data_IF_010924777673
#
_entry.id   IF_010924777673
#
_cell.length_a   1.000
_cell.length_b   1.000
_cell.length_c   1.000
_cell.angle_alpha   90.00
_cell.angle_beta   90.00
_cell.angle_gamma   90.00
#
_symmetry.space_group_name_H-M   'P 1'
#
loop_
_entity.id
_entity.type
_entity.pdbx_description
1 polymer ?
#
# COMPACT_ATOMS: atom_id res chain seq x y z
N UNK A 1 1.47 -13.10 -16.67
CA UNK A 1 2.46 -12.34 -16.25
C UNK A 1 1.72 -10.93 -15.63
N UNK A 2 0.78 -10.59 -16.59
CA UNK A 2 0.39 -9.51 -15.72
C UNK A 2 -0.73 -9.42 -14.53
N UNK A 3 -1.24 -10.27 -14.55
CA UNK A 3 -2.49 -10.71 -13.81
C UNK A 3 -1.25 -10.95 -12.12
N UNK A 4 -0.57 -11.91 -12.20
CA UNK A 4 -0.09 -11.90 -11.37
C UNK A 4 0.78 -10.83 -10.48
N UNK A 5 1.44 -9.75 -11.58
CA UNK A 5 1.82 -8.28 -10.76
C UNK A 5 0.77 -7.66 -10.34
N UNK A 6 -0.55 -7.75 -10.79
CA UNK A 6 -1.76 -6.98 -9.96
C UNK A 6 -2.02 -7.16 -9.02
N UNK A 7 -1.78 -8.79 -9.00
CA UNK A 7 -2.54 -9.99 -7.49
C UNK A 7 -1.06 -9.82 -6.83
N UNK A 8 -0.18 -9.36 -6.81
CA UNK A 8 1.06 -9.25 -5.88
C UNK A 8 1.24 -7.76 -5.33
N UNK A 9 1.35 -6.42 -6.09
CA UNK A 9 1.31 -5.10 -5.48
C UNK A 9 -0.41 -4.82 -4.90
N UNK A 10 -1.22 -5.47 -5.45
CA UNK A 10 -2.34 -5.08 -4.03
C UNK A 10 -2.35 -6.26 -2.51
N UNK A 11 -1.51 -7.50 -2.67
CA UNK A 11 -1.65 -7.58 -1.37
C UNK A 11 -0.77 -7.59 -0.67
N UNK A 12 0.84 -6.64 -1.46
CA UNK A 12 1.50 -5.74 -0.48
C UNK A 12 0.80 -4.33 0.46
N UNK A 13 -0.76 -4.29 -0.08
CA UNK A 13 -0.91 -2.89 0.69
C UNK A 13 -1.50 -4.13 2.15
N UNK A 14 -2.19 -5.12 1.96
CA UNK A 14 -1.91 -6.33 3.26
C UNK A 14 -1.01 -6.48 4.37
N UNK A 15 -0.08 -6.66 3.96
CA UNK A 15 1.34 -6.81 4.49
C UNK A 15 1.77 -5.80 5.02
N UNK A 16 2.07 -4.59 4.47
CA UNK A 16 2.33 -3.23 5.29
C UNK A 16 1.39 -2.79 5.89
N UNK A 17 0.11 -2.82 6.08
CA UNK A 17 -0.59 -2.62 7.01
C UNK A 17 -0.57 -3.53 8.41
N UNK A 18 -0.17 -4.90 8.46
CA UNK A 18 -0.25 -5.84 9.12
C UNK A 18 1.20 -5.34 10.08
N UNK A 19 2.29 -4.69 9.22
CA UNK A 19 3.86 -4.32 9.20
C UNK A 19 3.79 -3.30 10.51
N UNK A 20 2.56 -1.94 9.94
CA UNK A 20 2.55 -0.74 10.43
C UNK A 20 1.54 -1.15 12.12
N UNK A 21 0.65 -2.19 11.50
CA UNK A 21 -0.04 -2.20 12.88
C UNK A 21 0.74 -2.92 14.18
N UNK A 22 1.46 -4.04 13.60
CA UNK A 22 2.84 -4.62 14.85
C UNK A 22 3.54 -3.71 15.19
N UNK A 23 4.32 -2.99 14.63
CA UNK A 23 5.23 -1.40 14.78
C UNK A 23 4.06 -0.52 15.83
N UNK A 24 2.97 -0.27 16.02
CA UNK A 24 2.42 0.55 16.30
C UNK A 24 1.71 -0.21 17.89
N UNK A 25 1.48 -1.33 17.88
CA UNK A 25 1.44 -2.15 19.34
C UNK A 25 2.28 -3.01 20.11
N UNK A 26 3.61 -2.88 18.92
CA UNK A 26 4.66 -3.39 19.66
C UNK A 26 6.21 -2.14 19.78
N UNK A 27 5.67 -1.23 20.13
CA UNK A 27 6.82 -0.16 19.35
C UNK A 27 8.10 -0.18 20.51
N UNK A 28 7.90 -0.39 21.67
CA UNK A 28 8.70 -0.99 22.05
C UNK A 28 9.80 -2.38 21.91
N UNK A 29 9.82 -3.58 21.35
CA UNK A 29 9.98 -4.67 21.50
C UNK A 29 10.43 -4.82 19.71
N UNK A 30 9.97 -4.35 18.76
CA UNK A 30 9.76 -4.31 17.33
C UNK A 30 11.45 -3.78 16.66
N UNK A 31 12.19 -2.67 17.26
CA UNK A 31 13.53 -3.10 16.85
C UNK A 31 14.46 -4.30 16.52
N UNK A 32 14.30 -5.41 17.86
CA UNK A 32 14.47 -6.41 17.80
C UNK A 32 14.11 -7.62 17.20
N UNK A 33 12.71 -7.37 16.37
CA UNK A 33 12.07 -8.82 15.50
C UNK A 33 12.02 -8.03 14.17
N UNK A 34 12.32 -6.59 13.75
CA UNK A 34 11.44 -6.18 12.55
C UNK A 34 12.61 -6.82 11.71
N UNK A 35 13.61 -7.14 11.06
CA UNK A 35 14.19 -8.18 10.08
C UNK A 35 13.21 -9.40 9.71
N UNK A 36 12.76 -10.53 10.86
CA UNK A 36 12.48 -11.30 10.62
C UNK A 36 10.99 -11.38 10.41
N UNK A 37 9.89 -10.63 10.79
CA UNK A 37 9.22 -9.82 10.53
C UNK A 37 8.63 -9.75 9.20
N UNK A 38 9.83 -8.60 8.52
CA UNK A 38 9.96 -8.36 6.89
C UNK A 38 9.84 -9.91 6.25
N UNK A 39 10.63 -10.75 6.30
CA UNK A 39 10.78 -11.84 5.67
C UNK A 39 9.60 -12.70 5.81
N UNK A 40 8.84 -12.66 6.95
CA UNK A 40 7.62 -13.66 7.47
C UNK A 40 6.47 -12.91 6.28
N UNK A 41 6.44 -11.74 6.40
CA UNK A 41 5.28 -10.96 6.29
C UNK A 41 5.35 -10.70 4.05
N UNK A 42 6.40 -11.02 3.59
CA UNK A 42 6.91 -10.91 2.16
C UNK A 42 6.87 -12.65 1.45
N UNK A 43 7.03 -13.51 2.42
CA UNK A 43 6.24 -14.75 2.53
C UNK A 43 4.85 -14.92 2.32
N UNK A 44 4.30 -14.36 3.28
CA UNK A 44 2.69 -14.16 3.16
C UNK A 44 1.89 -13.63 2.43
N UNK A 45 2.94 -12.48 1.70
CA UNK A 45 2.34 -11.57 0.35
C UNK A 45 2.41 -12.29 -0.87
N UNK A 46 3.20 -13.39 -0.99
CA UNK A 46 3.22 -14.16 -2.19
C UNK A 46 1.87 -15.22 -2.26
N UNK A 47 1.68 -15.84 -0.58
CA UNK A 47 0.66 -16.65 -0.11
C UNK A 47 -1.17 -15.98 -0.69
N UNK A 48 -0.87 -15.02 0.18
CA UNK A 48 -2.00 -13.78 -0.51
C UNK A 48 -2.46 -13.73 -1.56
N UNK A 49 -1.62 -13.50 -2.29
CA UNK A 49 -1.41 -13.47 -3.92
C UNK A 49 -1.91 -14.92 -4.79
N UNK A 50 -1.43 -16.12 -4.21
CA UNK A 50 -1.48 -16.94 -5.14
C UNK A 50 -2.94 -17.53 -4.82
N UNK A 51 -4.01 -17.07 -3.78
CA UNK A 51 -5.40 -17.73 -3.98
C UNK A 51 -6.32 -17.10 -4.89
N UNK A 52 -6.29 -15.93 -4.86
CA UNK A 52 -7.33 -15.17 -6.43
C UNK A 52 -6.32 -15.75 -7.53
N UNK A 53 -4.80 -15.62 -7.59
CA UNK A 53 -4.69 -15.95 -8.70
C UNK A 53 -5.00 -17.76 -9.15
N UNK A 54 -5.55 -18.83 -8.03
CA UNK A 54 -5.47 -20.08 -8.53
C UNK A 54 -6.70 -20.11 -8.92
N UNK A 55 -7.67 -19.75 -7.87
CA UNK A 55 -9.52 -19.08 -8.16
C UNK A 55 -9.37 -18.79 -9.86
N UNK A 56 -8.89 -17.33 -10.13
CA UNK A 56 -8.81 -16.90 -11.69
C UNK A 56 -8.60 -18.02 -12.94
N UNK A 57 -7.36 -18.80 -12.53
CA UNK A 57 -6.89 -19.91 -13.76
C UNK A 57 -7.47 -21.24 -13.33
N UNK A 58 -8.41 -21.59 -12.23
CA UNK A 58 -8.63 -22.58 -11.96
C UNK A 58 -10.06 -23.15 -13.13
N UNK A 59 -10.80 -21.98 -13.86
CA UNK A 59 -11.54 -22.36 -14.58
C UNK A 59 -11.04 -21.94 -16.64
N UNK A 60 -9.81 -21.86 -16.52
CA UNK A 60 -9.35 -21.66 -18.14
C UNK A 60 -8.59 -22.91 -18.23
N UNK A 61 -9.86 -22.96 -19.77
CA UNK A 61 -9.59 -23.76 -20.56
C UNK A 61 -8.08 -23.78 -21.59
N UNK A 62 -7.26 -24.19 -21.84
CA UNK A 62 -6.31 -23.96 -22.08
C UNK A 62 -6.63 -24.68 -23.84
N UNK A 63 -7.40 -25.74 -24.04
CA UNK A 63 -7.02 -26.27 -25.45
C UNK A 63 -7.74 -25.27 -26.59
N UNK A 64 -6.75 -25.32 -27.60
CA UNK A 64 -7.30 -25.16 -28.98
C UNK A 64 -7.19 -23.42 -28.71
N UNK A 65 -7.15 -22.85 -28.22
CA UNK A 65 -7.12 -20.95 -27.99
C UNK A 65 -6.32 -20.75 -28.18
N UNK A 66 -5.68 -19.66 -29.21
CA UNK A 66 -4.46 -18.73 -29.32
C UNK A 66 -5.00 -17.50 -28.09
N UNK A 67 -4.16 -17.19 -27.27
CA UNK A 67 -4.88 -16.14 -26.29
C UNK A 67 -3.30 -14.80 -27.36
N UNK A 68 -4.03 -14.12 -27.89
CA UNK A 68 -3.28 -12.81 -28.57
C UNK A 68 -3.03 -12.03 -27.61
N UNK A 69 -4.22 -11.63 -26.41
CA UNK A 69 -3.75 -10.88 -25.24
C UNK A 69 -3.98 -11.51 -24.02
N UNK A 70 -3.29 -10.94 -23.19
CA UNK A 70 -2.93 -11.61 -21.41
C UNK A 70 -4.34 -11.19 -20.64
N UNK A 71 -5.87 -11.22 -21.17
CA UNK A 71 -6.54 -10.80 -20.72
C UNK A 71 -7.16 -12.33 -20.36
N UNK A 72 -7.72 -12.28 -18.64
CA UNK A 72 -8.58 -13.60 -18.68
C UNK A 72 -9.86 -13.05 -18.14
N UNK A 73 -10.60 -11.97 -18.71
CA UNK A 73 -11.89 -11.63 -19.16
C UNK A 73 -12.30 -12.31 -20.29
N UNK A 74 -12.97 -13.46 -20.35
CA UNK A 74 -13.50 -14.00 -21.62
C UNK A 74 -14.93 -13.57 -21.69
N UNK A 75 -15.66 -13.06 -22.79
CA UNK A 75 -17.12 -12.50 -22.56
C UNK A 75 -18.01 -13.36 -22.08
N UNK A 76 -17.79 -14.79 -22.28
CA UNK A 76 -18.79 -15.93 -21.98
C UNK A 76 -18.44 -16.00 -20.45
N UNK A 77 -17.37 -15.45 -19.75
CA UNK A 77 -17.03 -15.48 -18.32
C UNK A 77 -17.13 -14.10 -17.93
N UNK A 78 -17.85 -13.27 -17.75
CA UNK A 78 -17.66 -11.80 -17.19
C UNK A 78 -17.20 -11.90 -15.47
N UNK A 79 -18.04 -13.05 -15.08
CA UNK A 79 -18.53 -13.07 -13.49
C UNK A 79 -16.88 -12.82 -12.76
N UNK A 80 -15.99 -14.02 -13.61
CA UNK A 80 -14.99 -14.10 -12.22
C UNK A 80 -13.99 -13.04 -12.32
N UNK A 81 -13.80 -12.26 -13.88
CA UNK A 81 -13.45 -10.61 -14.07
C UNK A 81 -14.19 -9.84 -13.03
N UNK A 82 -15.25 -9.72 -12.88
CA UNK A 82 -15.68 -8.70 -11.80
C UNK A 82 -15.88 -9.02 -10.34
N UNK A 83 -15.83 -10.39 -10.09
CA UNK A 83 -15.36 -10.91 -8.72
C UNK A 83 -13.88 -10.17 -8.41
N UNK A 84 -13.25 -10.73 -8.94
CA UNK A 84 -11.46 -10.25 -8.89
C UNK A 84 -11.35 -8.28 -8.58
N UNK A 85 -12.20 -8.41 -9.65
CA UNK A 85 -12.17 -6.44 -9.66
C UNK A 85 -12.94 -5.76 -8.08
N UNK A 86 -14.20 -6.17 -7.97
CA UNK A 86 -14.61 -6.35 -6.47
C UNK A 86 -13.65 -6.19 -4.92
N UNK A 87 -12.98 -7.92 -5.31
CA UNK A 87 -12.05 -7.86 -4.23
C UNK A 87 -11.14 -6.95 -3.84
N UNK A 88 -10.42 -6.47 -5.29
CA UNK A 88 -9.57 -6.14 -5.59
C UNK A 88 -9.82 -4.27 -4.70
N UNK A 89 -10.80 -3.49 -5.28
CA UNK A 89 -11.64 -2.38 -4.84
C UNK A 89 -11.61 -2.62 -2.84
N UNK A 90 -12.05 -3.90 -2.60
CA UNK A 90 -12.37 -4.05 -1.06
C UNK A 90 -11.40 -4.31 0.00
N UNK A 91 -9.80 -4.87 -0.84
CA UNK A 91 -9.00 -4.83 -0.19
C UNK A 91 -7.99 -3.09 0.19
N UNK A 92 -8.14 -2.28 -1.22
CA UNK A 92 -7.36 -0.93 -1.16
C UNK A 92 -8.73 0.22 -0.13
N UNK A 93 -9.75 -0.01 -0.30
CA UNK A 93 -10.75 0.50 0.76
C UNK A 93 -10.55 0.15 2.04
N UNK A 94 -10.12 -1.09 2.56
CA UNK A 94 -9.75 -1.21 4.05
C UNK A 94 -8.36 -1.09 4.05
N UNK A 95 -7.24 -0.92 3.53
CA UNK A 95 -6.39 -0.94 3.66
C UNK A 95 -6.46 0.92 3.95
N UNK A 96 -7.16 1.75 3.05
CA UNK A 96 -7.12 3.03 3.36
C UNK A 96 -7.85 3.22 4.86
N UNK A 97 -8.89 2.89 5.30
CA UNK A 97 -9.47 2.90 6.76
C UNK A 97 -8.70 2.28 7.74
N UNK A 98 -8.05 0.99 7.37
CA UNK A 98 -6.43 0.89 8.22
C UNK A 98 -5.39 1.18 8.36
N UNK A 99 -4.67 2.49 7.07
CA UNK A 99 -3.91 3.57 7.17
C UNK A 99 -4.51 4.35 8.18
N UNK A 100 -5.64 5.07 8.45
CA UNK A 100 -6.55 5.90 8.64
C UNK A 100 -6.17 6.21 10.30
N UNK A 101 -6.69 4.23 10.75
CA UNK A 101 -7.16 4.12 11.99
C UNK A 101 -5.29 3.70 12.75
N UNK A 102 -4.39 3.85 12.04
CA UNK A 102 -3.29 3.60 12.82
C UNK A 102 -3.25 5.11 12.73
N UNK A 103 -3.06 6.09 11.68
CA UNK A 103 -2.72 7.29 12.20
C UNK A 103 -3.08 8.44 13.31
N UNK A 104 -4.58 7.85 13.24
CA UNK A 104 -4.90 8.29 14.79
C UNK A 104 -4.71 7.52 16.21
N UNK A 105 -4.59 6.46 16.69
CA UNK A 105 -3.99 5.79 17.20
C UNK A 105 -2.46 6.09 17.69
N UNK A 106 -1.28 6.46 16.47
CA UNK A 106 -0.16 6.47 16.82
C UNK A 106 0.01 8.13 17.20
N UNK A 107 -0.96 8.27 16.94
CA UNK A 107 -0.98 10.72 17.38
C UNK A 107 -1.68 10.30 18.78
N UNK A 108 -2.44 9.36 19.03
CA UNK A 108 -2.59 9.39 20.32
C UNK A 108 -1.94 8.84 21.35
N UNK A 109 -0.77 8.08 20.85
CA UNK A 109 0.24 7.17 21.48
C UNK A 109 1.34 8.13 21.86
N UNK A 110 1.48 9.39 20.88
CA UNK A 110 2.19 10.34 20.99
C UNK A 110 2.25 11.18 22.26
N UNK A 111 1.23 11.13 22.43
CA UNK A 111 0.02 11.99 23.75
C UNK A 111 0.89 11.46 25.24
N UNK A 112 0.93 9.94 25.28
CA UNK A 112 1.34 9.35 26.24
C UNK A 112 2.72 9.10 26.49
N UNK A 113 3.82 9.17 25.19
CA UNK A 113 5.34 8.66 25.26
C UNK A 113 6.09 9.76 25.32
N UNK A 114 5.54 10.90 25.19
CA UNK A 114 6.18 12.32 26.02
C UNK A 114 7.05 12.53 27.05
N UNK A 115 6.84 11.03 27.62
CA UNK A 115 8.00 11.03 29.04
C UNK A 115 8.65 9.91 28.66
N UNK A 116 8.89 8.93 27.52
CA UNK A 116 9.73 7.64 27.68
C UNK A 116 10.92 8.36 26.70
N UNK A 117 11.98 7.03 26.64
CA UNK A 117 12.91 7.01 25.93
C UNK A 117 13.22 7.70 24.81
N UNK A 118 14.41 8.34 24.42
CA UNK A 118 14.56 9.10 23.02
C UNK A 118 14.37 8.27 21.72
N UNK A 119 14.55 6.42 21.90
CA UNK A 119 14.77 5.57 21.13
C UNK A 119 12.69 5.57 20.84
N UNK A 120 12.05 5.04 21.79
CA UNK A 120 10.97 4.81 21.45
C UNK A 120 10.13 6.45 20.35
N UNK A 121 10.56 7.62 20.99
CA UNK A 121 9.59 8.69 19.93
C UNK A 121 10.15 8.98 18.99
N UNK A 122 11.47 8.32 18.60
CA UNK A 122 12.15 8.17 17.40
C UNK A 122 11.86 7.32 16.56
N UNK A 123 11.30 5.81 16.86
CA UNK A 123 10.14 4.84 16.36
C UNK A 123 9.11 5.45 15.91
N UNK A 124 8.16 5.84 17.15
CA UNK A 124 7.42 6.53 17.21
C UNK A 124 6.96 7.64 15.88
N UNK A 125 8.22 8.40 16.05
CA UNK A 125 7.87 9.67 14.92
C UNK A 125 8.12 9.11 13.25
N UNK A 126 9.45 7.97 13.42
CA UNK A 126 9.67 7.39 12.26
C UNK A 126 8.43 6.07 11.56
N UNK A 127 7.48 5.78 12.76
CA UNK A 127 5.97 5.40 12.40
C UNK A 127 5.31 6.13 11.73
N UNK A 128 5.08 7.37 12.19
CA UNK A 128 3.77 8.13 11.88
C UNK A 128 4.13 8.61 10.52
N UNK A 129 5.18 9.33 10.24
CA UNK A 129 5.68 9.73 9.07
C UNK A 129 5.84 8.53 7.86
N UNK A 130 6.20 7.26 8.01
CA UNK A 130 5.85 6.18 7.31
C UNK A 130 4.26 5.47 6.85
N UNK A 131 3.23 5.58 8.40
CA UNK A 131 2.34 5.76 7.50
C UNK A 131 1.52 6.58 7.06
N UNK A 132 1.99 7.91 6.77
CA UNK A 132 1.41 9.24 6.31
C UNK A 132 1.84 8.81 4.44
N UNK A 133 3.40 8.31 4.78
CA UNK A 133 3.67 8.26 3.34
C UNK A 133 2.95 6.89 2.39
N UNK A 134 2.74 5.80 3.22
CA UNK A 134 1.35 4.87 3.02
C UNK A 134 0.36 5.06 2.61
N UNK A 135 -0.40 6.17 3.59
CA UNK A 135 -1.36 6.58 3.21
C UNK A 135 -1.98 7.05 1.86
N UNK A 136 -0.82 8.30 1.49
CA UNK A 136 -0.54 8.91 0.39
C UNK A 136 -0.70 7.49 -0.92
N UNK A 137 0.15 6.77 -0.52
CA UNK A 137 0.29 5.86 -1.61
C UNK A 137 -1.08 4.86 -2.50
N UNK A 138 -1.86 4.32 -0.74
CA UNK A 138 -3.28 4.01 -0.78
C UNK A 138 -4.18 4.43 -1.33
N UNK A 139 -4.27 5.97 -1.34
CA UNK A 139 -4.62 6.97 -1.91
C UNK A 139 -5.09 7.31 -3.41
N UNK A 140 -3.36 7.38 -3.98
CA UNK A 140 -3.13 6.87 -5.31
C UNK A 140 -3.77 5.74 -5.84
N UNK A 141 -3.52 4.75 -4.87
CA UNK A 141 -3.76 3.50 -5.81
C UNK A 141 -5.59 3.34 -5.58
N UNK A 142 -6.16 3.76 -4.37
CA UNK A 142 -7.34 3.83 -4.73
C UNK A 142 -8.33 4.44 -5.62
N UNK A 143 -7.83 5.89 -6.47
CA UNK A 143 -8.15 6.43 -6.93
C UNK A 143 -8.11 5.71 -8.43
N UNK A 144 -6.48 5.16 -8.55
CA UNK A 144 -6.18 4.25 -10.36
C UNK A 144 -7.02 2.99 -9.70
N UNK A 145 -7.44 2.43 -9.43
CA UNK A 145 -9.00 1.23 -9.22
C UNK A 145 -9.91 1.71 -9.57
N UNK A 146 -10.62 2.66 -8.48
CA UNK A 146 -11.81 3.42 -9.27
C UNK A 146 -11.99 3.95 -10.63
N UNK A 147 -10.85 4.63 -11.23
CA UNK A 147 -11.19 4.85 -12.63
C UNK A 147 -11.17 3.48 -13.27
N UNK A 148 -10.13 2.47 -13.22
CA UNK A 148 -9.98 1.52 -14.05
C UNK A 148 -11.43 0.38 -13.65
N UNK A 149 -11.96 0.85 -12.77
CA UNK A 149 -13.33 -0.92 -12.37
C UNK A 149 -14.42 0.09 -13.14
N UNK A 150 -14.59 1.26 -13.34
CA UNK A 150 -15.13 2.64 -14.25
C UNK A 150 -14.94 2.50 -15.33
N UNK A 151 -13.93 2.47 -16.24
CA UNK A 151 -13.84 2.09 -17.26
C UNK A 151 -14.02 0.95 -17.94
N UNK A 152 -13.63 -0.23 -17.56
CA UNK A 152 -13.70 -1.96 -17.23
C UNK A 152 -15.31 -1.64 -17.41
N UNK A 153 -15.97 -1.19 -16.63
CA UNK A 153 -17.63 -1.28 -16.69
C UNK A 153 -18.34 -0.91 -17.80
N UNK A 154 -17.56 0.58 -18.07
CA UNK A 154 -18.62 1.22 -19.31
C UNK A 154 -17.86 0.36 -20.70
N UNK A 155 -16.46 -0.04 -20.69
CA UNK A 155 -15.80 -1.01 -21.86
C UNK A 155 -17.25 -2.27 -21.65
N UNK A 156 -17.27 -3.37 -20.59
CA UNK A 156 -18.03 -4.05 -20.57
C UNK A 156 -19.53 -3.55 -21.31
N UNK A 157 -20.21 -2.50 -20.66
CA UNK A 157 -21.48 -2.73 -21.23
C UNK A 157 -21.79 -2.33 -22.60
N UNK A 158 -20.64 -1.45 -23.03
CA UNK A 158 -20.67 -0.93 -24.37
C UNK A 158 -19.87 -2.73 -25.73
N UNK A 159 -19.44 -3.19 -25.35
CA UNK A 159 -18.58 -3.77 -25.68
C UNK A 159 -19.48 -4.68 -26.60
N UNK A 160 -20.73 -4.46 -26.82
CA UNK A 160 -21.57 -5.27 -27.85
C UNK A 160 -21.88 -4.60 -29.18
N UNK A 161 -21.46 -3.06 -28.90
CA UNK A 161 -21.61 -2.19 -29.73
C UNK A 161 -20.56 -1.16 -30.48
N UNK A 162 -19.42 -2.06 -29.76
CA UNK A 162 -18.17 -1.39 -30.93
C UNK A 162 -17.44 -2.30 -31.37
N UNK A 163 -17.23 -1.87 -32.95
CA UNK A 163 -16.21 -2.51 -33.68
C UNK A 163 -14.54 -3.09 -32.88
N UNK A 164 -13.77 -4.38 -33.39
CA UNK A 164 -13.23 -5.13 -32.46
C UNK A 164 -12.15 -4.65 -32.25
N UNK A 165 -11.37 -3.44 -33.51
CA UNK A 165 -9.97 -2.29 -33.27
C UNK A 165 -10.54 -1.27 -32.04
N UNK A 166 -11.76 -1.15 -31.84
CA UNK A 166 -12.34 0.03 -31.12
C UNK A 166 -12.18 -0.77 -29.76
N UNK A 167 -12.79 -1.79 -29.29
CA UNK A 167 -13.01 -2.99 -28.29
C UNK A 167 -11.49 -3.05 -27.96
N UNK A 168 -10.51 -2.93 -28.44
CA UNK A 168 -9.40 -3.24 -28.46
C UNK A 168 -8.15 -2.51 -27.91
N UNK A 169 -8.87 -1.21 -28.70
CA UNK A 169 -7.96 0.30 -28.61
C UNK A 169 -8.15 0.88 -27.00
N UNK A 170 -9.86 0.72 -26.56
CA UNK A 170 -10.27 1.15 -25.42
C UNK A 170 -9.87 0.31 -24.33
N UNK A 171 -9.63 -0.98 -24.31
CA UNK A 171 -8.92 -1.88 -23.48
C UNK A 171 -6.89 -2.22 -23.28
N UNK A 172 -6.45 -1.50 -24.20
CA UNK A 172 -5.09 -1.20 -24.08
C UNK A 172 -4.48 0.20 -23.14
N UNK A 173 -5.71 1.16 -23.16
CA UNK A 173 -5.95 2.35 -22.50
C UNK A 173 -6.43 1.60 -20.63
N UNK A 174 -6.98 1.19 -20.35
CA UNK A 174 -7.49 0.62 -19.61
C UNK A 174 -6.17 -0.63 -18.90
N UNK A 175 -5.18 -1.03 -19.98
CA UNK A 175 -4.11 -2.07 -18.98
C UNK A 175 -2.78 -1.17 -18.74
N UNK A 176 -3.13 0.45 -19.23
CA UNK A 176 -2.13 1.41 -18.80
C UNK A 176 -1.20 1.06 -17.28
N UNK A 177 -1.31 -0.74 -16.60
CA UNK A 177 -0.55 -0.54 -14.93
C UNK A 177 0.37 -0.32 -15.31
N UNK A 178 0.82 -0.05 -15.93
CA UNK A 178 2.68 -0.03 -16.15
C UNK A 178 3.31 1.83 -15.66
N UNK A 179 2.17 2.53 -16.18
CA UNK A 179 2.15 3.96 -15.97
C UNK A 179 1.94 4.39 -14.32
N UNK A 180 0.75 3.82 -13.92
CA UNK A 180 0.41 3.90 -12.61
C UNK A 180 1.26 3.45 -11.74
N UNK A 181 2.40 2.45 -12.31
CA UNK A 181 3.31 1.69 -11.51
C UNK A 181 4.64 2.64 -11.28
N UNK A 182 4.96 3.54 -12.32
CA UNK A 182 6.26 4.56 -12.36
C UNK A 182 5.51 5.97 -12.11
N UNK A 183 4.05 6.25 -12.02
CA UNK A 183 3.66 7.04 -10.99
C UNK A 183 4.18 7.36 -9.57
N UNK A 184 2.92 5.86 -9.26
CA UNK A 184 3.33 5.61 -7.42
C UNK A 184 4.83 5.32 -7.23
N UNK A 185 5.45 5.12 -7.49
CA UNK A 185 6.85 4.63 -7.13
C UNK A 185 7.38 6.36 -7.19
N UNK A 186 7.56 7.05 -7.97
CA UNK A 186 8.26 8.34 -8.06
C UNK A 186 6.98 9.18 -7.30
N UNK A 187 5.97 9.12 -6.60
CA UNK A 187 5.41 9.97 -5.82
C UNK A 187 6.01 9.51 -4.31
N UNK A 188 6.12 7.96 -4.41
CA UNK A 188 6.34 7.39 -2.82
C UNK A 188 8.11 7.60 -2.64
N UNK A 189 8.60 7.72 -3.76
CA UNK A 189 10.61 8.07 -3.74
C UNK A 189 10.60 9.21 -3.20
N UNK A 190 9.39 10.69 -3.67
CA UNK A 190 9.76 11.88 -2.92
C UNK A 190 9.38 12.14 -2.21
N UNK A 191 8.33 11.24 -1.18
CA UNK A 191 7.63 11.07 -0.04
C UNK A 191 8.51 10.85 1.25
N UNK A 192 9.14 9.77 0.93
CA UNK A 192 10.47 9.40 1.45
C UNK A 192 11.35 10.22 1.38
N UNK A 193 11.56 10.86 0.32
CA UNK A 193 12.99 11.63 0.48
C UNK A 193 12.70 13.41 1.41
N UNK A 194 11.17 13.44 1.27
CA UNK A 194 10.79 14.87 2.01
C UNK A 194 11.10 14.24 3.72
N UNK A 195 10.60 13.10 4.05
CA UNK A 195 10.36 12.70 5.44
C UNK A 195 11.88 12.76 5.71
N UNK A 196 12.90 12.16 4.92
CA UNK A 196 13.87 11.84 5.42
C UNK A 196 15.03 13.07 5.49
N UNK A 197 14.28 14.03 4.88
CA UNK A 197 15.04 16.13 4.70
C UNK A 197 14.31 16.22 6.48
N UNK A 198 13.39 15.92 6.80
CA UNK A 198 12.56 16.74 7.92
C UNK A 198 13.55 16.11 9.47
N UNK A 199 13.46 14.70 9.06
CA UNK A 199 14.07 13.75 10.33
C UNK A 199 15.77 14.78 10.07
N UNK A 200 16.42 14.47 9.40
CA UNK A 200 17.57 15.31 9.05
C UNK A 200 17.81 16.66 9.95
N UNK A 201 17.12 17.65 9.33
CA UNK A 201 16.71 18.86 10.00
C UNK A 201 15.94 18.92 11.28
N UNK A 202 15.29 18.17 12.07
CA UNK A 202 14.79 18.07 13.38
C UNK A 202 16.31 17.40 14.09
N UNK A 203 16.59 16.21 13.86
CA UNK A 203 17.84 15.77 14.62
C UNK A 203 19.20 16.97 14.84
N UNK A 204 18.95 17.54 13.53
CA UNK A 204 20.35 18.74 13.87
C UNK A 204 19.79 19.86 14.78
N UNK A 205 18.12 20.01 14.91
CA UNK A 205 18.16 21.21 15.50
C UNK A 205 18.14 20.64 16.85
N UNK A 206 17.53 19.70 17.25
CA UNK A 206 17.70 18.94 18.36
C UNK A 206 19.42 19.20 18.96
N UNK A 207 20.42 18.69 18.35
CA UNK A 207 21.71 18.58 18.55
C UNK A 207 22.60 20.08 18.76
N UNK A 208 21.40 21.15 18.14
CA UNK A 208 22.60 22.53 18.34
C UNK A 208 21.15 23.19 19.17
N UNK A 209 20.37 22.39 19.84
CA UNK A 209 20.05 23.15 21.44
C UNK A 209 21.13 23.22 22.28
N UNK A 210 20.63 24.63 23.00
CA UNK A 210 22.47 24.26 23.93
C UNK A 210 21.88 23.69 25.40
N UNK A 211 23.06 23.13 25.74
CA UNK A 211 22.52 22.06 26.91
C UNK A 211 22.25 23.09 28.11
N UNK A 212 22.03 24.07 28.37
CA UNK A 212 21.29 24.80 29.22
C UNK A 212 19.35 24.22 29.40
N UNK A 213 19.57 24.20 28.39
CA UNK A 213 17.65 23.63 27.71
C UNK A 213 17.25 22.27 28.35
N UNK A 214 18.99 21.29 27.53
CA UNK A 214 18.35 19.93 28.37
C UNK A 214 18.56 19.99 30.06
N UNK A 215 19.20 20.56 30.14
CA UNK A 215 19.63 20.62 32.14
C UNK A 215 18.15 21.36 32.58
N UNK A 216 17.74 22.69 32.21
CA UNK A 216 16.34 22.86 32.79
C UNK A 216 15.22 22.28 32.47
N UNK A 217 15.12 21.23 31.68
CA UNK A 217 13.97 20.13 31.45
C UNK A 217 14.46 18.75 32.25
N UNK A 218 15.95 18.56 32.27
CA UNK A 218 16.31 17.02 33.55
C UNK A 218 15.64 17.60 34.88
N UNK A 219 16.01 19.00 35.16
CA UNK A 219 15.90 19.36 36.36
C UNK A 219 14.06 19.93 36.80
N UNK A 220 13.45 19.86 35.39
CA UNK A 220 11.81 19.42 35.35
C UNK A 220 11.38 18.37 35.97
N UNK A 221 12.39 17.40 35.37
CA UNK A 221 12.19 16.18 35.66
C UNK A 221 12.45 15.30 36.79
N UNK A 222 13.19 15.91 37.67
CA UNK A 222 13.64 15.45 39.09
C UNK A 222 13.16 16.61 39.93
N UNK A 223 12.15 17.26 39.58
CA UNK A 223 11.59 18.00 40.90
C UNK A 223 10.03 17.74 40.49
#
# INVERSE_FOLDING_TARGET
>A
MYNAGLWITNSTAVSLVIERWLATKRSATYEEESVMLGVFLAALQFVIAAIPLSVLYSKIQFDGVVMYYCVTAQASLPYVGQMSAVVGFVFQISARFSFHYLYRQNKHNRESIQHSTLSNRYQLEQNMSSISCLKTFANISTTFIVIYNVCYITLMYLAASLEPYQYFGILEINLAFPTYAIISIMVLSRSMKKIRKRIGITLVGHLNTSNNYYHDNFKRQIA
#
